data_IF_353473927283
#
_entry.id   IF_353473927283
#
_cell.length_a   1.000
_cell.length_b   1.000
_cell.length_c   1.000
_cell.angle_alpha   90.00
_cell.angle_beta   90.00
_cell.angle_gamma   90.00
#
_symmetry.space_group_name_H-M   'P 1'
#
loop_
_entity.id
_entity.type
_entity.pdbx_description
1 polymer ?
#
# COMPACT_ATOMS: atom_id res chain seq x y z
N UNK A 1 6.73 -7.28 -106.07
CA UNK A 1 5.18 -6.64 -105.63
C UNK A 1 5.05 -7.39 -104.07
N UNK A 2 5.02 -8.80 -104.07
CA UNK A 2 4.59 -10.16 -102.65
C UNK A 2 5.80 -9.40 -101.68
N UNK A 3 7.08 -9.30 -102.63
CA UNK A 3 8.34 -9.58 -101.26
C UNK A 3 8.37 -8.21 -100.54
N UNK A 4 8.03 -7.43 -101.02
CA UNK A 4 7.90 -5.31 -100.63
C UNK A 4 6.89 -5.72 -99.70
N UNK A 5 5.25 -6.20 -99.73
CA UNK A 5 4.15 -6.38 -99.01
C UNK A 5 4.40 -7.21 -98.14
N UNK A 6 5.31 -8.06 -98.32
CA UNK A 6 5.48 -9.11 -96.86
C UNK A 6 6.35 -8.30 -95.98
N UNK A 7 7.65 -7.40 -96.53
CA UNK A 7 8.64 -6.85 -95.72
C UNK A 7 7.76 -5.74 -94.71
N UNK A 8 7.33 -5.06 -95.47
CA UNK A 8 6.33 -4.25 -94.48
C UNK A 8 5.41 -4.98 -93.69
N UNK A 9 4.79 -5.54 -93.65
CA UNK A 9 3.90 -6.33 -92.45
C UNK A 9 4.82 -7.24 -91.94
N UNK A 10 6.17 -7.62 -91.82
CA UNK A 10 7.18 -8.03 -90.92
C UNK A 10 7.05 -6.77 -90.31
N UNK A 11 7.49 -5.79 -90.61
CA UNK A 11 8.29 -4.55 -89.83
C UNK A 11 6.83 -3.86 -88.59
N UNK A 12 5.92 -3.80 -89.72
CA UNK A 12 4.61 -3.33 -88.83
C UNK A 12 4.72 -4.07 -87.46
N UNK A 13 4.99 -6.04 -87.70
CA UNK A 13 4.52 -6.75 -86.75
C UNK A 13 5.48 -6.27 -85.36
N UNK A 14 6.96 -6.34 -86.21
CA UNK A 14 8.09 -6.13 -85.58
C UNK A 14 7.95 -4.62 -84.36
N UNK A 15 7.93 -3.72 -85.33
CA UNK A 15 7.48 -2.41 -84.49
C UNK A 15 6.41 -2.62 -83.51
N UNK A 16 4.99 -3.38 -83.30
CA UNK A 16 4.03 -3.59 -82.54
C UNK A 16 4.64 -4.71 -81.42
N UNK A 17 5.12 -5.71 -81.92
CA UNK A 17 6.27 -6.29 -80.68
C UNK A 17 6.83 -5.67 -80.13
N UNK A 18 7.90 -4.48 -80.37
CA UNK A 18 8.97 -3.94 -79.96
C UNK A 18 7.86 -2.74 -78.72
N UNK A 19 6.74 -2.33 -79.22
CA UNK A 19 6.00 -1.07 -78.47
C UNK A 19 5.63 -1.40 -77.33
N UNK A 20 5.25 -3.44 -77.62
CA UNK A 20 4.34 -4.30 -76.37
C UNK A 20 5.25 -4.58 -75.36
N UNK A 21 6.92 -4.73 -76.20
CA UNK A 21 7.72 -5.27 -74.95
C UNK A 21 8.28 -4.16 -74.43
N UNK A 22 8.57 -2.85 -74.43
CA UNK A 22 8.39 -1.45 -74.32
C UNK A 22 7.44 -1.09 -72.72
N UNK A 23 6.03 -1.74 -73.36
CA UNK A 23 5.19 -0.96 -72.42
C UNK A 23 5.33 -2.31 -71.15
N UNK A 24 5.33 -3.47 -71.62
CA UNK A 24 5.21 -5.29 -70.64
C UNK A 24 6.85 -4.81 -69.69
N UNK A 25 7.88 -4.00 -70.03
CA UNK A 25 9.08 -3.09 -69.53
C UNK A 25 9.15 -2.19 -68.80
N UNK A 26 8.32 -1.32 -68.93
CA UNK A 26 7.95 -0.42 -68.08
C UNK A 26 7.08 -0.43 -66.82
N UNK A 27 5.85 -1.34 -66.88
CA UNK A 27 4.68 -2.07 -66.28
C UNK A 27 5.84 -3.26 -65.12
N UNK A 28 6.27 -3.77 -65.55
CA UNK A 28 7.44 -4.59 -64.74
C UNK A 28 7.97 -3.64 -64.08
N UNK A 29 8.44 -2.67 -64.43
CA UNK A 29 9.78 -1.45 -63.17
C UNK A 29 9.17 -1.07 -62.21
N UNK A 30 7.57 -0.23 -62.67
CA UNK A 30 6.99 0.25 -61.83
C UNK A 30 5.62 -0.72 -60.66
N UNK A 31 5.93 -1.88 -61.13
CA UNK A 31 5.58 -3.10 -60.29
C UNK A 31 6.80 -3.38 -59.27
N UNK A 32 7.97 -3.28 -59.84
CA UNK A 32 9.33 -3.44 -59.17
C UNK A 32 9.33 -2.56 -58.00
N UNK A 33 9.34 -1.18 -58.17
CA UNK A 33 9.20 0.00 -57.37
C UNK A 33 8.10 0.01 -56.98
N UNK A 34 6.96 -0.49 -56.78
CA UNK A 34 6.14 -0.70 -55.75
C UNK A 34 6.06 -1.36 -54.85
N UNK A 35 6.47 -2.55 -55.39
CA UNK A 35 7.21 -3.81 -54.16
C UNK A 35 8.01 -3.29 -53.08
N UNK A 36 8.91 -2.88 -53.79
CA UNK A 36 9.92 -2.26 -52.65
C UNK A 36 9.55 -1.18 -52.06
N UNK A 37 8.67 0.15 -52.31
CA UNK A 37 7.78 0.58 -51.37
C UNK A 37 7.44 -0.08 -50.67
N UNK A 38 6.12 -1.13 -50.48
CA UNK A 38 5.97 -2.11 -49.92
C UNK A 38 6.18 -2.60 -48.74
N UNK A 39 7.27 -3.12 -49.48
CA UNK A 39 8.42 -3.54 -48.11
C UNK A 39 8.68 -3.10 -47.27
N UNK A 40 9.09 -1.45 -47.52
CA UNK A 40 9.96 -0.32 -46.78
C UNK A 40 8.94 -0.12 -45.83
N UNK A 41 7.61 -0.08 -46.14
CA UNK A 41 6.52 0.10 -45.30
C UNK A 41 6.05 -0.82 -44.34
N UNK A 42 6.17 -1.83 -44.89
CA UNK A 42 6.35 -3.08 -44.03
C UNK A 42 7.28 -3.26 -43.03
N UNK A 43 8.62 -3.06 -43.41
CA UNK A 43 9.34 -3.13 -42.40
C UNK A 43 9.61 -2.23 -41.32
N UNK A 44 8.88 -0.60 -41.97
CA UNK A 44 8.79 0.51 -41.14
C UNK A 44 7.91 0.41 -40.11
N UNK A 45 6.30 -0.32 -40.46
CA UNK A 45 5.11 -1.31 -39.71
C UNK A 45 5.86 -1.68 -38.41
N UNK A 46 6.74 -2.90 -39.14
CA UNK A 46 6.91 -4.05 -37.97
C UNK A 46 8.03 -3.32 -37.18
N UNK A 47 8.87 -2.74 -37.41
CA UNK A 47 9.51 -1.73 -36.07
C UNK A 47 9.07 -0.87 -35.25
N UNK A 48 7.88 -0.40 -35.74
CA UNK A 48 6.71 0.30 -34.72
C UNK A 48 6.08 -0.86 -33.83
N UNK A 49 5.53 -2.13 -34.18
CA UNK A 49 5.45 -3.14 -33.58
C UNK A 49 6.29 -3.74 -32.79
N UNK A 50 7.30 -3.67 -32.22
CA UNK A 50 8.43 -3.92 -31.90
C UNK A 50 8.26 -2.51 -30.45
N UNK A 51 8.38 -1.56 -31.16
CA UNK A 51 8.62 -0.19 -29.77
C UNK A 51 7.50 -0.12 -29.06
N UNK A 52 5.88 -0.80 -30.15
CA UNK A 52 4.94 -0.94 -29.00
C UNK A 52 4.95 -2.15 -27.99
N UNK A 53 5.58 -3.06 -28.60
CA UNK A 53 5.43 -4.87 -27.45
C UNK A 53 6.30 -4.21 -26.59
N UNK A 54 7.54 -3.44 -26.75
CA UNK A 54 8.53 -3.16 -25.64
C UNK A 54 7.96 -2.36 -24.84
N UNK A 55 7.16 -1.52 -25.43
CA UNK A 55 6.72 -0.25 -24.53
C UNK A 55 5.96 -0.75 -23.80
N UNK A 56 5.09 -1.59 -23.66
CA UNK A 56 3.47 -2.23 -23.28
C UNK A 56 4.47 -3.58 -22.09
N UNK A 57 5.52 -4.20 -22.54
CA UNK A 57 6.21 -4.88 -21.77
C UNK A 57 6.86 -4.10 -20.30
N UNK A 58 7.46 -3.27 -20.67
CA UNK A 58 8.33 -2.35 -19.85
C UNK A 58 6.89 -1.74 -18.71
N UNK A 59 5.82 -1.18 -19.41
CA UNK A 59 4.51 -0.67 -18.29
C UNK A 59 3.81 -1.75 -17.58
N UNK A 60 3.68 -2.95 -17.80
CA UNK A 60 3.22 -4.48 -17.63
C UNK A 60 4.25 -4.78 -16.59
N UNK A 61 5.36 -5.02 -16.39
CA UNK A 61 5.70 -5.08 -15.28
C UNK A 61 6.23 -3.92 -14.05
N UNK A 62 5.88 -3.19 -14.67
CA UNK A 62 5.75 -1.60 -13.35
C UNK A 62 4.64 -1.51 -12.90
N UNK A 63 3.33 -1.81 -13.61
CA UNK A 63 2.03 -2.05 -12.92
C UNK A 63 2.14 -3.43 -11.95
N UNK A 64 2.57 -4.45 -12.20
CA UNK A 64 2.75 -5.84 -11.46
C UNK A 64 3.18 -5.81 -10.46
N UNK A 65 4.72 -4.74 -10.44
CA UNK A 65 5.55 -4.50 -9.36
C UNK A 65 4.80 -3.34 -8.23
N UNK A 66 4.18 -2.41 -9.14
CA UNK A 66 3.28 -1.71 -7.94
C UNK A 66 1.71 -2.56 -7.31
N UNK A 67 1.49 -3.46 -8.31
CA UNK A 67 0.32 -4.26 -7.26
C UNK A 67 0.55 -4.78 -6.19
N UNK A 68 1.93 -5.58 -6.35
CA UNK A 68 2.75 -6.45 -5.69
C UNK A 68 2.91 -5.26 -4.19
N UNK A 69 3.60 -4.23 -4.43
CA UNK A 69 3.40 -3.23 -3.29
C UNK A 69 2.28 -3.25 -2.75
N UNK A 70 1.51 -2.55 -3.59
CA UNK A 70 -0.36 -2.47 -2.79
C UNK A 70 -0.63 -3.38 -1.98
N UNK A 71 -0.41 -4.69 -2.38
CA UNK A 71 -0.78 -6.02 -2.12
C UNK A 71 -0.26 -5.91 -0.54
N UNK A 72 1.15 -6.02 -0.28
CA UNK A 72 1.98 -5.95 0.75
C UNK A 72 1.31 -4.47 1.73
N UNK A 73 1.35 -3.61 1.23
CA UNK A 73 1.14 -2.05 2.04
C UNK A 73 -0.40 -2.12 2.79
N UNK A 74 -1.57 -3.21 1.87
CA UNK A 74 -2.77 -3.25 2.15
C UNK A 74 -2.79 -4.29 3.57
N UNK A 75 -1.34 -5.56 3.41
CA UNK A 75 -1.34 -6.41 4.34
C UNK A 75 -0.92 -5.66 5.91
N UNK A 76 0.17 -4.87 5.40
CA UNK A 76 0.42 -4.35 6.76
C UNK A 76 -0.45 -3.78 7.42
N UNK A 77 -1.02 -2.87 6.85
CA UNK A 77 -2.21 -1.59 6.71
C UNK A 77 -2.96 -2.63 8.02
N UNK A 78 -3.70 -3.70 6.85
CA UNK A 78 -4.65 -4.68 8.01
C UNK A 78 -4.16 -5.14 9.53
N UNK A 79 -2.78 -5.56 9.09
CA UNK A 79 -2.24 -6.01 10.51
C UNK A 79 -2.25 -5.06 12.02
N UNK A 80 -1.65 -3.75 11.52
CA UNK A 80 -1.76 -2.86 12.62
C UNK A 80 -3.45 -2.31 12.81
N UNK A 81 -3.90 -2.13 11.92
CA UNK A 81 -5.39 -1.84 12.16
C UNK A 81 -5.84 -3.12 13.30
N UNK A 82 -5.92 -4.26 12.98
CA UNK A 82 -6.15 -5.17 13.87
C UNK A 82 -5.07 -5.55 15.54
N UNK A 83 -3.95 -4.84 15.02
CA UNK A 83 -3.12 -4.75 16.45
C UNK A 83 -3.56 -3.42 17.10
N UNK A 84 -4.53 -2.65 16.70
CA UNK A 84 -4.69 -1.46 17.46
C UNK A 84 -6.06 -1.88 17.95
N UNK A 85 -6.60 -2.84 17.32
CA UNK A 85 -8.40 -3.13 17.74
C UNK A 85 -8.30 -3.57 19.17
N UNK A 86 -7.11 -4.45 19.08
CA UNK A 86 -6.28 -5.56 19.87
C UNK A 86 -6.47 -4.69 21.46
N UNK A 87 -5.58 -3.40 21.23
CA UNK A 87 -4.55 -2.92 22.55
C UNK A 87 -6.54 -1.71 22.50
N UNK A 88 -7.06 -1.68 21.82
CA UNK A 88 -8.72 -0.69 22.61
C UNK A 88 -9.36 -1.49 22.98
N UNK A 89 -9.64 -3.35 23.11
CA UNK A 89 -10.43 -4.09 23.61
C UNK A 89 -9.87 -4.23 24.87
N UNK A 90 -8.28 -4.52 25.19
CA UNK A 90 -7.73 -4.70 26.32
C UNK A 90 -8.09 -3.36 27.38
N UNK A 91 -7.58 -2.41 26.72
CA UNK A 91 -7.95 -1.12 27.45
C UNK A 91 -9.64 -0.61 27.70
N UNK A 92 -10.55 -1.08 26.78
CA UNK A 92 -11.72 -1.27 27.29
C UNK A 92 -12.20 -1.91 28.84
N UNK A 93 -11.66 -3.38 28.74
CA UNK A 93 -11.58 -4.29 29.77
C UNK A 93 -11.02 -3.67 30.69
N UNK A 94 -9.86 -3.38 30.74
CA UNK A 94 -9.11 -2.60 31.76
C UNK A 94 -9.63 -1.32 32.49
N UNK A 95 -10.51 -0.72 31.92
CA UNK A 95 -11.55 0.48 32.25
C UNK A 95 -12.62 -0.18 32.94
N UNK A 96 -13.13 -0.60 32.56
CA UNK A 96 -14.24 -1.61 33.13
C UNK A 96 -13.67 -2.76 34.14
N UNK A 97 -12.89 -2.83 34.88
CA UNK A 97 -11.68 -3.60 35.65
C UNK A 97 -11.81 -2.42 36.80
N UNK A 98 -11.04 -0.87 36.44
CA UNK A 98 -10.86 0.01 37.42
C UNK A 98 -11.66 0.49 37.96
N UNK A 99 -13.49 0.66 37.45
CA UNK A 99 -14.69 1.23 37.38
C UNK A 99 -15.43 0.36 38.94
N UNK A 100 -15.45 -1.35 38.57
CA UNK A 100 -15.56 -2.16 39.24
C UNK A 100 -14.37 -1.63 40.72
N UNK A 101 -13.51 -1.98 40.39
CA UNK A 101 -12.45 -1.44 41.67
C UNK A 101 -12.90 -0.20 42.06
N UNK A 102 -12.83 1.08 41.65
CA UNK A 102 -13.11 1.89 42.37
C UNK A 102 -14.92 2.18 42.90
N UNK A 103 -15.87 1.15 42.04
CA UNK A 103 -17.01 1.29 43.40
C UNK A 103 -16.85 0.13 44.75
N UNK A 104 -16.30 -0.73 44.31
CA UNK A 104 -15.85 -1.23 45.66
C UNK A 104 -14.95 -0.55 46.39
N UNK A 105 -13.77 0.12 46.06
CA UNK A 105 -12.84 0.83 47.08
C UNK A 105 -13.60 2.09 47.92
N UNK A 106 -14.59 2.63 46.77
CA UNK A 106 -15.31 3.76 47.48
C UNK A 106 -16.49 3.60 48.60
N UNK A 107 -17.19 2.53 48.07
CA UNK A 107 -18.26 1.44 49.04
C UNK A 107 -17.23 0.67 50.40
N UNK A 108 -15.80 0.16 50.07
CA UNK A 108 -15.43 0.15 51.84
C UNK A 108 -14.69 1.61 52.77
N UNK A 109 -14.43 2.62 51.98
CA UNK A 109 -13.88 4.00 52.33
C UNK A 109 -15.39 4.62 52.86
N UNK A 110 -16.61 4.57 52.21
CA UNK A 110 -17.66 5.03 52.96
C UNK A 110 -18.25 4.17 54.71
N UNK A 111 -17.97 2.86 54.29
CA UNK A 111 -18.22 2.10 55.99
C UNK A 111 -17.03 2.31 56.73
N UNK A 112 -15.95 2.31 56.20
CA UNK A 112 -14.55 2.50 57.18
C UNK A 112 -14.95 3.93 57.46
N UNK A 113 -15.64 5.15 57.09
CA UNK A 113 -15.56 6.19 58.04
C UNK A 113 -16.82 6.33 58.81
N UNK A 114 -18.20 5.40 58.40
CA UNK A 114 -18.87 5.12 59.30
C UNK A 114 -18.16 4.95 60.73
N UNK A 115 -17.64 3.69 60.46
CA UNK A 115 -17.41 3.08 61.35
C UNK A 115 -15.75 3.63 62.52
N UNK A 116 -15.00 4.83 61.97
CA UNK A 116 -14.53 5.60 62.84
C UNK A 116 -16.01 6.31 63.79
N UNK A 117 -16.31 6.91 62.52
CA UNK A 117 -17.28 8.18 63.79
C UNK A 117 -17.98 7.44 64.68
N UNK A 118 -18.48 6.19 64.40
CA UNK A 118 -18.69 5.79 65.53
C UNK A 118 -18.33 5.11 66.67
N UNK A 119 -16.83 5.02 66.21
CA UNK A 119 -16.02 4.66 67.64
C UNK A 119 -15.28 6.03 68.18
N UNK A 120 -15.16 6.95 67.63
CA UNK A 120 -15.22 8.60 68.20
C UNK A 120 -16.20 8.83 69.20
N UNK A 121 -17.57 8.67 68.92
CA UNK A 121 -19.25 8.14 69.69
C UNK A 121 -18.89 7.89 70.75
N UNK A 122 -18.52 6.32 70.48
CA UNK A 122 -18.08 5.76 71.27
C UNK A 122 -16.85 5.42 72.59
N UNK A 123 -15.97 6.84 72.47
CA UNK A 123 -15.03 7.16 73.54
C UNK A 123 -13.53 6.65 73.10
N UNK A 124 -13.29 6.05 72.34
CA UNK A 124 -12.10 5.26 71.86
C UNK A 124 -11.13 6.09 71.04
N UNK A 125 -10.41 6.20 71.92
CA UNK A 125 -9.14 8.23 71.76
C UNK A 125 -7.65 7.13 71.26
N UNK A 126 -7.99 5.88 71.02
CA UNK A 126 -6.66 5.29 69.96
C UNK A 126 -6.51 5.85 68.77
N UNK A 127 -7.04 6.12 67.58
CA UNK A 127 -7.09 5.88 66.19
C UNK A 127 -6.37 7.57 65.58
N UNK A 128 -5.30 7.46 64.70
CA UNK A 128 -4.55 8.84 64.51
C UNK A 128 -5.87 9.25 63.57
N UNK A 129 -6.93 10.50 63.42
CA UNK A 129 -7.36 10.66 62.20
C UNK A 129 -6.88 11.56 61.48
N UNK A 130 -5.07 11.93 61.13
CA UNK A 130 -4.10 12.76 60.82
C UNK A 130 -3.73 12.77 59.14
N UNK A 131 -4.37 11.47 58.64
CA UNK A 131 -3.79 11.93 56.92
C UNK A 131 -4.92 11.44 56.30
N UNK A 132 -5.75 11.72 56.29
CA UNK A 132 -7.13 11.09 55.26
C UNK A 132 -7.55 12.61 54.19
N UNK A 133 -7.05 12.47 53.03
CA UNK A 133 -7.51 12.87 51.82
C UNK A 133 -8.43 13.02 51.59
N UNK A 134 -9.83 14.19 52.26
CA UNK A 134 -11.43 13.84 51.82
C UNK A 134 -11.81 14.51 50.65
N UNK A 135 -10.50 15.03 50.15
CA UNK A 135 -11.04 15.90 48.76
C UNK A 135 -10.79 15.15 47.54
N UNK A 136 -10.49 13.85 47.52
CA UNK A 136 -10.14 13.62 46.41
C UNK A 136 -11.01 11.95 46.02
N UNK A 137 -12.28 11.95 46.24
CA UNK A 137 -12.60 10.37 46.37
C UNK A 137 -13.69 10.44 44.60
N UNK A 138 -14.01 11.24 44.59
CA UNK A 138 -14.59 11.56 43.01
C UNK A 138 -13.34 11.90 41.85
N UNK A 139 -13.23 10.83 40.47
CA UNK A 139 -12.35 11.07 39.32
C UNK A 139 -12.95 12.24 38.58
N UNK A 140 -11.55 12.57 38.02
CA UNK A 140 -12.38 13.75 37.15
C UNK A 140 -12.76 13.37 35.67
N UNK A 141 -12.92 11.92 35.17
CA UNK A 141 -13.00 11.20 34.53
C UNK A 141 -13.06 10.17 34.48
N UNK A 142 -13.83 9.00 33.77
CA UNK A 142 -13.94 7.33 33.66
C UNK A 142 -12.63 7.20 32.50
N UNK A 143 -11.63 7.92 32.48
CA UNK A 143 -10.17 7.60 31.32
C UNK A 143 -8.87 6.41 32.65
N UNK A 144 -8.88 5.90 31.87
CA UNK A 144 -8.29 4.47 32.38
C UNK A 144 -7.07 5.13 33.53
N UNK A 145 -6.44 6.26 33.47
CA UNK A 145 -5.00 6.97 34.22
C UNK A 145 -6.05 7.24 35.16
N UNK A 146 -7.03 8.39 35.35
CA UNK A 146 -7.63 8.84 36.10
C UNK A 146 -8.01 7.89 37.24
N UNK A 147 -8.78 6.61 36.40
CA UNK A 147 -9.30 5.67 37.58
C UNK A 147 -8.09 4.85 38.31
N UNK A 148 -7.25 4.70 37.31
CA UNK A 148 -5.78 3.87 38.32
C UNK A 148 -5.61 4.78 39.50
N UNK A 149 -5.45 6.14 39.60
CA UNK A 149 -4.81 7.32 39.98
C UNK A 149 -5.45 7.56 41.17
N UNK A 150 -7.12 7.55 40.94
CA UNK A 150 -8.27 7.65 42.26
C UNK A 150 -8.39 6.39 42.74
N UNK A 151 -7.94 5.11 42.50
CA UNK A 151 -8.46 3.47 42.94
C UNK A 151 -6.60 3.84 43.83
N UNK A 152 -5.76 3.90 43.58
CA UNK A 152 -4.51 4.09 44.22
C UNK A 152 -4.48 5.42 45.31
N UNK A 153 -5.29 6.09 45.72
CA UNK A 153 -5.38 7.48 46.32
C UNK A 153 -6.41 6.81 47.27
N UNK A 154 -7.72 6.13 46.65
CA UNK A 154 -8.64 5.96 47.67
C UNK A 154 -7.93 4.64 48.69
N UNK A 155 -7.00 3.56 48.12
CA UNK A 155 -6.64 2.01 48.70
C UNK A 155 -5.66 2.85 49.55
N UNK A 156 -4.76 3.65 49.22
CA UNK A 156 -3.79 4.52 50.23
C UNK A 156 -4.59 5.19 51.48
N UNK A 157 -5.59 5.69 51.14
CA UNK A 157 -6.65 6.15 52.45
C UNK A 157 -6.48 4.81 53.28
N UNK A 158 -7.51 4.04 52.51
CA UNK A 158 -8.08 2.58 53.55
C UNK A 158 -6.85 2.10 54.17
N UNK A 159 -5.93 1.64 53.10
CA UNK A 159 -4.41 1.32 54.18
C UNK A 159 -3.74 1.80 54.53
N UNK A 160 -3.39 3.08 55.35
CA UNK A 160 -3.09 4.14 56.10
C UNK A 160 -3.25 3.45 57.97
N UNK A 161 -3.72 2.66 57.69
CA UNK A 161 -4.29 1.44 59.32
C UNK A 161 -3.49 0.17 59.19
N UNK A 162 -3.50 0.06 57.91
CA UNK A 162 -3.03 -1.49 57.94
C UNK A 162 -1.34 -1.59 57.67
N UNK A 163 -0.89 -2.70 57.86
CA UNK A 163 0.81 -3.03 57.54
C UNK A 163 0.69 -3.72 56.58
N UNK A 164 0.94 -3.40 55.63
CA UNK A 164 1.11 -3.65 53.94
C UNK A 164 1.81 -5.08 53.86
N UNK A 165 0.89 -6.07 52.98
CA UNK A 165 1.97 -7.09 52.82
C UNK A 165 2.92 -7.04 52.02
N UNK A 166 3.98 -8.46 51.84
CA UNK A 166 5.34 -8.43 51.00
C UNK A 166 4.56 -9.14 49.77
N UNK A 167 4.45 -8.09 48.55
CA UNK A 167 4.14 -8.25 47.42
C UNK A 167 5.11 -8.29 46.31
N UNK A 168 6.49 -8.60 46.79
CA UNK A 168 7.80 -8.77 46.24
C UNK A 168 8.26 -9.39 44.51
N UNK A 169 7.08 -10.98 44.72
CA UNK A 169 6.54 -11.49 43.36
C UNK A 169 5.89 -10.93 42.56
N UNK A 170 5.17 -9.89 42.82
CA UNK A 170 4.66 -9.54 41.65
C UNK A 170 5.74 -8.93 40.09
N UNK A 171 6.87 -8.47 40.76
CA UNK A 171 8.10 -7.62 40.18
C UNK A 171 8.51 -8.69 38.95
N UNK A 172 8.17 -9.82 39.09
CA UNK A 172 8.73 -10.94 38.79
C UNK A 172 7.38 -11.61 37.37
N UNK A 173 6.50 -10.83 37.48
CA UNK A 173 5.47 -11.40 36.65
C UNK A 173 5.73 -10.38 34.98
N UNK A 174 4.96 -10.96 34.52
CA UNK A 174 5.35 -10.38 32.92
C UNK A 174 4.32 -9.13 32.74
N UNK A 175 4.65 -8.09 32.56
CA UNK A 175 4.30 -6.52 32.31
C UNK A 175 3.58 -6.46 30.97
N UNK A 176 3.96 -7.19 29.85
CA UNK A 176 3.32 -6.87 28.57
C UNK A 176 1.97 -7.32 28.50
N UNK A 177 0.90 -7.23 27.96
CA UNK A 177 0.08 -8.02 26.86
C UNK A 177 0.17 -8.43 25.78
N UNK A 178 -1.09 -9.58 25.24
CA UNK A 178 -0.87 -10.46 23.82
C UNK A 178 -0.78 -9.32 22.77
N UNK A 179 -1.99 -8.17 23.34
CA UNK A 179 -2.26 -7.47 22.16
C UNK A 179 -0.80 -6.07 22.09
N UNK A 180 -0.21 -5.70 23.38
CA UNK A 180 1.16 -5.02 23.09
C UNK A 180 2.77 -5.83 22.52
N UNK A 181 2.36 -7.47 22.74
CA UNK A 181 3.14 -8.40 22.29
C UNK A 181 3.18 -8.42 20.19
N UNK A 182 1.53 -8.37 19.86
CA UNK A 182 1.49 -8.64 19.13
C UNK A 182 1.55 -7.24 18.28
N UNK A 183 1.16 -6.28 18.97
CA UNK A 183 1.65 -4.86 18.34
C UNK A 183 3.19 -4.39 18.01
N UNK A 184 3.81 -4.58 18.67
CA UNK A 184 5.37 -5.03 18.83
C UNK A 184 5.89 -5.90 18.03
N UNK A 185 5.40 -6.79 17.48
CA UNK A 185 5.29 -8.07 16.78
C UNK A 185 5.73 -7.53 15.39
N UNK A 186 4.21 -6.64 15.11
CA UNK A 186 3.65 -5.98 13.58
C UNK A 186 4.51 -5.24 13.57
N UNK A 187 4.69 -4.28 14.43
CA UNK A 187 6.06 -2.67 14.28
C UNK A 187 7.01 -3.55 13.94
N UNK A 188 7.33 -4.42 14.16
CA UNK A 188 9.11 -4.85 13.79
C UNK A 188 9.01 -5.39 12.98
N UNK A 189 8.32 -6.23 12.45
CA UNK A 189 8.25 -6.83 11.02
C UNK A 189 8.51 -6.36 9.51
N UNK A 190 9.99 -6.39 9.05
CA UNK A 190 10.34 -5.60 8.21
C UNK A 190 9.44 -5.53 7.02
N UNK A 191 9.68 -4.61 6.42
CA UNK A 191 9.20 -3.49 5.38
C UNK A 191 9.66 -3.93 4.03
N UNK A 192 10.10 -4.55 3.18
CA UNK A 192 10.84 -4.58 2.13
C UNK A 192 9.64 -4.78 1.07
N UNK A 193 9.52 -3.32 0.99
CA UNK A 193 9.07 -3.04 -0.64
C UNK A 193 10.82 -3.29 -1.59
N UNK A 194 10.70 -4.45 -2.15
CA UNK A 194 11.75 -4.79 -3.19
C UNK A 194 11.99 -3.37 -4.06
N UNK A 195 13.00 -2.41 -4.31
CA UNK A 195 13.48 -1.31 -4.64
C UNK A 195 12.85 -2.15 -6.38
N UNK A 196 12.30 -1.22 -6.98
CA UNK A 196 12.18 -1.08 -8.61
C UNK A 196 13.27 -1.73 -8.74
N UNK A 197 13.28 -3.28 -9.76
CA UNK A 197 14.66 -3.78 -10.19
C UNK A 197 14.37 -2.74 -11.43
N UNK A 198 15.30 -1.85 -12.35
CA UNK A 198 15.22 -1.23 -12.93
C UNK A 198 15.52 -2.02 -14.41
N UNK A 199 16.74 -2.83 -14.26
CA UNK A 199 17.21 -3.55 -15.12
C UNK A 199 16.54 -3.86 -16.67
N UNK A 200 15.60 -4.87 -15.84
CA UNK A 200 14.55 -4.99 -17.00
C UNK A 200 13.51 -3.89 -17.77
N UNK A 201 13.36 -3.39 -17.06
CA UNK A 201 12.10 -1.70 -17.64
C UNK A 201 13.47 -1.15 -18.29
N UNK A 202 14.14 -1.02 -17.79
CA UNK A 202 15.60 0.19 -18.97
C UNK A 202 16.18 -0.85 -19.77
N UNK A 203 16.45 -2.01 -19.89
CA UNK A 203 16.55 -3.03 -21.13
C UNK A 203 15.74 -3.11 -22.07
N UNK A 204 14.57 -2.80 -21.74
CA UNK A 204 13.11 -2.87 -22.59
C UNK A 204 13.05 -1.39 -22.85
N UNK A 205 13.29 -0.49 -22.62
CA UNK A 205 13.09 1.20 -22.43
C UNK A 205 14.21 1.23 -23.92
N UNK A 206 15.46 0.74 -23.26
CA UNK A 206 16.58 0.84 -24.98
C UNK A 206 16.63 -0.06 -25.33
N UNK A 207 15.64 -0.98 -25.54
CA UNK A 207 15.65 -1.80 -26.60
C UNK A 207 14.75 -0.91 -27.73
N UNK A 208 13.28 -0.11 -27.15
CA UNK A 208 12.67 0.60 -27.57
C UNK A 208 13.46 1.34 -28.90
N UNK A 209 14.17 2.32 -27.79
CA UNK A 209 15.12 3.30 -28.22
C UNK A 209 16.06 2.75 -29.36
N UNK A 210 16.86 1.66 -29.66
CA UNK A 210 17.46 1.28 -30.59
C UNK A 210 17.27 1.07 -31.56
N UNK A 211 15.90 0.49 -31.42
CA UNK A 211 15.33 -0.42 -32.80
C UNK A 211 14.39 0.27 -33.60
N UNK A 212 14.46 1.74 -32.90
CA UNK A 212 13.61 3.01 -33.87
C UNK A 212 15.27 3.77 -34.17
N UNK A 213 15.29 3.41 -35.27
CA UNK A 213 16.66 4.08 -35.86
C UNK A 213 16.43 5.78 -36.30
N UNK A 214 16.86 6.51 -35.98
CA UNK A 214 16.11 7.83 -36.24
C UNK A 214 15.15 7.74 -37.08
N UNK A 215 14.17 7.88 -36.23
CA UNK A 215 12.37 8.14 -36.19
C UNK A 215 12.56 9.59 -35.30
N UNK A 216 12.54 10.46 -35.92
CA UNK A 216 11.69 11.87 -35.12
C UNK A 216 10.24 11.40 -35.09
N UNK A 217 9.98 10.75 -33.79
CA UNK A 217 9.08 11.06 -33.23
C UNK A 217 7.80 12.41 -33.49
N UNK A 218 7.46 12.40 -34.63
CA UNK A 218 6.22 13.24 -34.33
C UNK A 218 5.40 13.30 -32.98
N UNK A 219 5.60 13.85 -32.42
CA UNK A 219 4.61 13.84 -31.23
C UNK A 219 3.11 14.83 -31.47
N UNK A 220 2.43 14.03 -32.15
CA UNK A 220 1.25 14.64 -32.88
C UNK A 220 0.65 15.29 -31.77
N UNK A 221 0.44 16.50 -32.01
CA UNK A 221 0.11 17.75 -30.88
C UNK A 221 -1.54 17.44 -30.47
N UNK A 222 -2.40 16.92 -31.43
CA UNK A 222 -3.34 16.31 -30.89
C UNK A 222 -3.96 14.74 -30.35
N UNK A 223 -2.46 13.82 -29.85
CA UNK A 223 -2.58 12.71 -28.93
C UNK A 223 -2.78 13.29 -27.62
N UNK A 224 -3.51 13.95 -26.68
CA UNK A 224 -3.76 13.63 -25.57
C UNK A 224 -3.92 12.84 -24.49
N UNK A 225 -3.23 11.64 -24.96
CA UNK A 225 -3.19 10.44 -23.47
C UNK A 225 -4.60 9.85 -23.07
N UNK A 226 -5.99 10.43 -23.57
CA UNK A 226 -7.15 9.77 -23.27
C UNK A 226 -7.15 8.39 -24.04
N UNK A 227 -7.38 7.29 -23.45
CA UNK A 227 -7.86 6.29 -23.65
C UNK A 227 -8.94 6.24 -23.56
N UNK A 228 -10.37 6.41 -24.51
CA UNK A 228 -11.66 6.23 -24.18
C UNK A 228 -11.74 4.49 -24.44
N UNK A 229 -12.08 4.22 -23.21
CA UNK A 229 -13.29 2.81 -22.87
C UNK A 229 -14.31 3.16 -23.79
N UNK A 230 -14.72 1.84 -25.13
CA UNK A 230 -15.94 1.67 -25.31
C UNK A 230 -16.58 0.52 -24.03
#
# INVERSE_FOLDING_TARGET
MLVASMGEDLEFQVHSLNEDKKHLANALLNSAQHLSTHQEQTEWLAGQCEVWRSKFLASSLMIEELAMCKKVLTEKTVNLQQSITQLLDERCRIRDMLICTYKNLYGLHENWLENIAISEYMGNKNRPIGNLNFTTTMPHSANVLDLASTNLKLSENISSSIEKPDVSHLDKLSTVTEAEKYAEQVMAAPFEIRKVNEGPVHALVNHAYNSSGNITVASCVHCNGKVQLL
#
